data_IF_254080548040
#
_entry.id   IF_254080548040
#
_cell.length_a   1.000
_cell.length_b   1.000
_cell.length_c   1.000
_cell.angle_alpha   90.00
_cell.angle_beta   90.00
_cell.angle_gamma   90.00
#
_symmetry.space_group_name_H-M   'P 1'
#
loop_
_entity.id
_entity.type
_entity.pdbx_description
1 polymer ?
#
# COMPACT_ATOMS: atom_id res chain seq x y z
N UNK A 1 3.51 9.25 -11.37
CA UNK A 1 4.08 9.08 -10.50
C UNK A 1 3.85 10.37 -9.97
N UNK A 2 3.93 10.51 -8.35
CA UNK A 2 3.71 11.57 -7.61
C UNK A 2 4.14 11.86 -6.40
N UNK A 3 5.11 13.19 -6.45
CA UNK A 3 5.97 13.14 -5.44
C UNK A 3 5.34 13.44 -3.80
N UNK A 4 3.88 13.86 -3.76
CA UNK A 4 3.02 13.49 -2.89
C UNK A 4 2.59 12.70 -1.84
N UNK A 5 3.03 11.38 -3.38
CA UNK A 5 2.21 9.82 -2.61
C UNK A 5 3.49 9.03 -2.62
N UNK A 6 3.38 8.36 -3.98
CA UNK A 6 5.01 7.61 -4.23
C UNK A 6 5.90 7.39 -5.41
N UNK A 7 6.89 7.58 -5.60
CA UNK A 7 7.45 7.69 -6.43
C UNK A 7 8.58 6.50 -7.21
N UNK A 8 8.70 5.46 -6.56
CA UNK A 8 8.71 4.49 -6.47
C UNK A 8 7.97 3.11 -6.20
N UNK A 9 7.63 1.16 -6.34
CA UNK A 9 6.99 0.81 -6.27
C UNK A 9 7.77 -0.28 -5.22
N UNK A 10 7.65 -0.65 -4.03
CA UNK A 10 8.11 -1.96 -3.90
C UNK A 10 7.73 -3.17 -4.09
N UNK A 11 8.82 -3.54 -4.85
CA UNK A 11 8.56 -5.14 -5.36
C UNK A 11 8.07 -6.36 -3.89
N UNK A 12 9.41 -5.90 -3.10
CA UNK A 12 9.31 -6.50 -1.75
C UNK A 12 10.31 -6.06 -0.98
N UNK A 13 9.43 -6.60 0.25
CA UNK A 13 10.48 -6.24 1.20
C UNK A 13 11.80 -6.67 1.66
N UNK A 14 12.34 -6.46 1.44
CA UNK A 14 13.90 -7.54 2.11
C UNK A 14 14.33 -7.62 3.10
N UNK A 15 14.10 -6.86 4.21
CA UNK A 15 13.98 -6.81 5.42
C UNK A 15 12.72 -6.28 6.19
N UNK A 16 12.86 -6.47 7.71
CA UNK A 16 12.08 -6.08 8.95
C UNK A 16 12.24 -4.53 8.66
N UNK A 17 13.21 -4.08 8.64
CA UNK A 17 13.41 -2.29 8.62
C UNK A 17 13.11 -1.62 7.38
N UNK A 18 13.43 -2.18 6.20
CA UNK A 18 13.03 -1.57 5.07
C UNK A 18 11.25 -1.67 5.02
N UNK A 19 10.81 -2.92 5.85
CA UNK A 19 8.76 -2.87 6.01
C UNK A 19 8.72 -1.69 6.81
N UNK A 20 9.14 -1.75 7.90
CA UNK A 20 8.46 -0.68 9.01
C UNK A 20 9.04 0.99 8.57
N UNK A 21 9.88 1.29 8.17
CA UNK A 21 10.45 2.57 7.37
C UNK A 21 9.23 2.87 6.93
N UNK A 22 8.79 2.14 5.46
CA UNK A 22 7.87 2.39 4.51
C UNK A 22 6.73 2.11 5.43
N UNK A 23 5.85 1.36 6.45
CA UNK A 23 4.79 1.39 7.13
C UNK A 23 4.81 2.75 8.07
N UNK A 24 6.25 3.19 8.55
CA UNK A 24 5.88 4.63 9.08
C UNK A 24 5.87 6.03 7.96
N UNK A 25 6.14 6.03 6.70
CA UNK A 25 6.46 6.89 6.14
C UNK A 25 5.04 6.68 5.50
N UNK A 26 4.26 5.52 5.20
CA UNK A 26 3.00 5.58 4.76
C UNK A 26 2.11 6.14 5.81
N UNK A 27 1.64 5.60 6.82
CA UNK A 27 1.09 6.42 7.87
C UNK A 27 1.55 7.89 8.21
N UNK A 28 2.46 8.46 7.78
CA UNK A 28 2.43 9.93 7.92
C UNK A 28 1.53 10.19 7.01
N UNK A 29 1.81 10.00 5.39
CA UNK A 29 1.02 10.34 4.59
C UNK A 29 -0.38 10.46 4.56
N UNK A 30 -0.68 9.13 5.48
CA UNK A 30 -1.89 8.70 5.44
C UNK A 30 -2.41 9.97 6.65
N UNK A 31 -1.84 9.94 7.51
CA UNK A 31 -2.08 11.41 8.67
C UNK A 31 -1.93 12.72 8.18
N UNK A 32 -1.22 12.94 6.89
CA UNK A 32 -1.69 14.33 6.28
C UNK A 32 -2.48 14.35 5.43
N UNK A 33 -3.33 13.13 4.91
CA UNK A 33 -4.57 13.45 4.16
C UNK A 33 -3.86 13.25 2.50
N UNK A 34 -2.66 13.07 2.69
CA UNK A 34 -2.61 12.77 1.25
C UNK A 34 -2.72 11.56 0.50
N UNK A 35 -2.84 10.77 1.25
CA UNK A 35 -3.27 9.27 0.73
C UNK A 35 -4.64 8.58 1.72
N UNK A 36 -5.52 7.94 1.11
CA UNK A 36 -6.24 7.78 1.88
C UNK A 36 -6.75 5.55 1.70
N UNK A 37 -7.02 5.15 3.16
CA UNK A 37 -7.28 3.93 2.70
C UNK A 37 -8.59 3.17 2.09
N UNK A 38 -8.52 2.98 1.22
CA UNK A 38 -9.65 2.46 0.15
C UNK A 38 -10.24 1.21 0.96
N UNK A 39 -11.04 1.21 1.57
CA UNK A 39 -11.53 -0.01 2.51
C UNK A 39 -12.42 -1.04 1.13
N UNK A 40 -11.43 -1.59 1.42
CA UNK A 40 -12.49 -2.94 0.34
C UNK A 40 -13.79 -3.40 0.79
N UNK A 41 -14.86 -3.41 -0.12
CA UNK A 41 -15.83 -3.77 0.05
C UNK A 41 -15.83 -4.76 -0.54
N UNK A 42 -15.87 -6.40 0.47
CA UNK A 42 -16.23 -7.61 0.11
C UNK A 42 -17.86 -7.73 -0.17
N UNK A 43 -17.69 -7.78 -1.48
CA UNK A 43 -18.78 -8.39 -2.64
C UNK A 43 -19.25 -9.67 -2.47
N UNK A 44 -18.73 -10.56 -2.08
CA UNK A 44 -18.79 -11.53 -1.46
C UNK A 44 -18.75 -12.75 -2.31
N UNK A 45 -17.53 -12.28 -3.54
CA UNK A 45 -16.89 -12.91 -4.23
C UNK A 45 -15.27 -13.40 -3.86
N UNK A 46 -15.26 -14.56 -3.76
CA UNK A 46 -13.65 -14.54 -3.77
C UNK A 46 -12.70 -14.52 -4.79
N UNK A 47 -12.49 -12.85 -4.75
CA UNK A 47 -11.93 -12.03 -6.11
C UNK A 47 -10.24 -12.35 -5.34
N UNK A 48 -9.20 -12.47 -6.23
CA UNK A 48 -7.59 -12.12 -6.18
C UNK A 48 -7.13 -11.40 -5.52
N UNK A 49 -8.22 -10.81 -4.73
CA UNK A 49 -7.78 -9.42 -3.88
C UNK A 49 -7.74 -9.45 -2.45
N UNK A 50 -8.31 -10.39 -1.91
CA UNK A 50 -8.86 -10.99 -0.86
C UNK A 50 -7.17 -11.07 -0.22
N UNK A 51 -6.77 -10.12 0.68
CA UNK A 51 -5.56 -10.07 1.60
C UNK A 51 -4.93 -8.75 0.93
N UNK A 52 -5.22 -8.24 0.18
CA UNK A 52 -4.27 -6.74 0.10
C UNK A 52 -4.99 -5.55 0.18
N UNK A 53 -4.29 -4.50 1.22
CA UNK A 53 -4.87 -3.12 1.40
C UNK A 53 -4.93 -2.22 -0.20
N UNK A 54 -5.95 -1.41 -0.15
CA UNK A 54 -6.02 -0.26 -1.16
C UNK A 54 -5.40 1.00 -0.55
N UNK A 55 -4.81 1.62 -1.20
CA UNK A 55 -4.67 3.02 -1.17
C UNK A 55 -4.70 3.90 -2.25
N UNK A 56 -5.21 5.31 -1.86
CA UNK A 56 -5.65 6.03 -3.00
C UNK A 56 -4.77 7.10 -2.56
N UNK A 57 -4.02 7.60 -3.98
CA UNK A 57 -3.57 9.36 -3.50
C UNK A 57 -4.75 10.03 -3.52
N UNK A 58 -4.17 11.30 -3.00
CA UNK A 58 -5.42 12.24 -2.85
C UNK A 58 -5.10 13.27 -3.81
N UNK A 59 -4.20 13.37 -4.30
CA UNK A 59 -2.72 14.52 -5.25
C UNK A 59 -3.40 13.77 -6.91
N UNK A 60 -2.55 12.94 -7.50
CA UNK A 60 -2.89 12.38 -8.15
C UNK A 60 -3.96 11.28 -8.55
N UNK A 61 -5.10 10.77 -7.93
CA UNK A 61 -5.85 9.59 -7.33
C UNK A 61 -5.40 8.21 -7.68
N UNK A 62 -4.19 8.12 -8.20
CA UNK A 62 -3.41 6.68 -8.24
C UNK A 62 -3.79 5.92 -6.93
N UNK A 63 -4.44 4.46 -7.43
CA UNK A 63 -4.13 3.60 -6.66
C UNK A 63 -2.85 2.70 -6.42
N UNK A 64 -3.09 2.15 -5.29
CA UNK A 64 -1.35 1.24 -4.60
C UNK A 64 -1.99 0.06 -3.69
N UNK A 65 -1.56 -0.95 -4.21
CA UNK A 65 -1.87 -1.98 -3.19
C UNK A 65 -1.02 -2.41 -2.12
N UNK A 66 -0.92 -2.94 -1.53
CA UNK A 66 -0.17 -3.36 -0.10
C UNK A 66 -0.51 -4.56 -0.12
N UNK A 67 0.71 -5.29 0.47
CA UNK A 67 0.63 -6.62 0.84
C UNK A 67 1.52 -6.86 2.54
N UNK A 68 0.86 -6.74 3.08
CA UNK A 68 2.09 -6.70 4.24
C UNK A 68 3.13 -8.05 4.31
N UNK A 69 4.23 -7.71 4.42
CA UNK A 69 4.87 -9.00 4.31
C UNK A 69 4.55 -9.79 5.56
N UNK A 70 4.49 -11.21 5.64
CA UNK A 70 4.64 -12.01 6.61
C UNK A 70 5.41 -13.26 6.56
N UNK A 71 5.54 -14.22 7.72
CA UNK A 71 6.32 -15.39 7.52
C UNK A 71 6.80 -16.20 6.40
N UNK A 72 5.82 -16.28 5.14
CA UNK A 72 5.97 -16.83 3.75
C UNK A 72 6.62 -16.06 2.91
N UNK A 73 5.67 -14.62 2.92
CA UNK A 73 5.76 -13.54 1.98
C UNK A 73 6.38 -12.33 2.29
N UNK A 74 7.27 -12.07 1.55
CA UNK A 74 8.11 -10.01 1.64
C UNK A 74 7.26 -9.33 1.99
N UNK A 75 5.89 -9.06 1.41
CA UNK A 75 4.90 -8.16 0.88
C UNK A 75 5.19 -7.15 0.13
N UNK A 76 4.88 -6.61 -0.66
CA UNK A 76 4.87 -5.77 -1.80
C UNK A 76 4.34 -4.39 -1.90
N UNK A 77 4.37 -3.49 -2.16
CA UNK A 77 3.53 -2.14 -2.59
C UNK A 77 3.62 -1.50 -3.89
N UNK A 78 3.04 -1.86 -4.98
CA UNK A 78 2.84 -1.86 -6.25
C UNK A 78 1.36 -0.69 -6.48
N UNK A 79 1.76 -0.19 -7.88
CA UNK A 79 0.79 0.74 -8.27
C UNK A 79 -0.49 -0.84 -8.68
N UNK A 80 -1.97 -0.18 -8.59
CA UNK A 80 -3.13 -0.87 -9.25
C UNK A 80 -3.55 -0.41 -10.15
#
# INVERSE_FOLDING_TARGET
>A
MCEDCFLSEHRSFLSCNEWLNFDLELTKKLGTGSMSFVKFRHDGIRDKDDGDYVYKCASCQQSWRLKEPDHALRGYFKKQ
#
